data_IF_880427837912
#
_entry.id   IF_880427837912
#
_cell.length_a   1.000
_cell.length_b   1.000
_cell.length_c   1.000
_cell.angle_alpha   90.00
_cell.angle_beta   90.00
_cell.angle_gamma   90.00
#
_symmetry.space_group_name_H-M   'P 1'
#
loop_
_entity.id
_entity.type
_entity.pdbx_description
1 polymer ?
#
# COMPACT_ATOMS: atom_id res chain seq x y z
N UNK A 1 -11.23 28.00 9.95
CA UNK A 1 -12.00 27.49 11.05
C UNK A 1 -13.14 28.50 11.43
N UNK A 2 -14.28 28.25 10.77
CA UNK A 2 -15.68 28.82 11.19
C UNK A 2 -15.96 28.45 12.75
N UNK A 3 -15.76 29.03 13.33
CA UNK A 3 -16.37 28.65 14.74
C UNK A 3 -15.90 30.57 15.72
N UNK A 4 -16.06 31.49 14.33
CA UNK A 4 -16.32 33.01 15.14
C UNK A 4 -17.46 33.44 15.37
N UNK A 5 -17.65 34.36 16.14
CA UNK A 5 -19.06 35.17 16.49
C UNK A 5 -19.51 36.07 15.69
N UNK A 6 -20.15 35.18 15.18
CA UNK A 6 -21.11 36.63 14.02
C UNK A 6 -22.14 36.83 13.86
N UNK A 7 -23.11 38.16 13.54
CA UNK A 7 -23.73 38.34 13.47
C UNK A 7 -24.74 38.48 11.88
N UNK A 8 -25.57 37.67 11.88
CA UNK A 8 -26.22 37.39 10.36
C UNK A 8 -26.81 38.71 10.20
N UNK A 9 -26.61 39.16 9.64
CA UNK A 9 -27.72 40.32 8.69
C UNK A 9 -28.97 39.83 8.07
N UNK A 10 -28.92 38.81 7.26
CA UNK A 10 -30.52 37.96 6.71
C UNK A 10 -31.42 37.44 8.38
N UNK A 11 -30.71 36.90 9.12
CA UNK A 11 -32.17 36.71 10.45
C UNK A 11 -31.50 37.33 11.32
N UNK A 12 -30.84 38.10 11.50
CA UNK A 12 -30.78 38.96 12.90
C UNK A 12 -30.09 37.78 13.87
N UNK A 13 -29.95 36.68 13.75
CA UNK A 13 -29.14 36.25 14.97
C UNK A 13 -27.81 36.33 14.99
N UNK A 14 -27.40 36.42 16.18
CA UNK A 14 -25.78 36.17 16.68
C UNK A 14 -25.86 34.98 17.57
N UNK A 15 -24.89 34.07 17.25
CA UNK A 15 -24.52 33.36 17.50
C UNK A 15 -22.99 32.47 16.33
N UNK A 16 -22.19 31.75 16.79
CA UNK A 16 -21.20 31.09 16.44
C UNK A 16 -21.58 30.47 14.69
N UNK A 17 -20.47 30.62 13.85
CA UNK A 17 -20.43 30.38 12.31
C UNK A 17 -20.11 29.05 12.11
N UNK A 18 -20.86 28.17 11.37
CA UNK A 18 -20.61 26.92 10.92
C UNK A 18 -19.44 26.78 9.53
N UNK A 19 -19.04 25.94 8.90
CA UNK A 19 -18.04 25.25 7.91
C UNK A 19 -18.73 25.76 6.69
N UNK A 20 -18.34 26.72 5.68
CA UNK A 20 -19.09 26.67 4.49
C UNK A 20 -18.82 25.28 3.73
N UNK A 21 -20.37 24.99 2.91
CA UNK A 21 -20.38 23.87 1.65
C UNK A 21 -20.25 22.59 2.83
N UNK A 22 -20.00 21.31 1.91
CA UNK A 22 -20.13 19.98 1.72
C UNK A 22 -18.99 19.27 2.29
N UNK A 23 -19.22 18.63 3.28
CA UNK A 23 -17.33 17.51 3.19
C UNK A 23 -17.16 16.80 2.37
N UNK A 24 -18.28 16.00 2.04
CA UNK A 24 -18.28 15.01 0.87
C UNK A 24 -17.98 15.42 -0.38
N UNK A 25 -18.06 16.52 -0.38
CA UNK A 25 -17.74 17.25 -1.77
C UNK A 25 -16.00 17.08 -1.48
N UNK A 26 -15.19 17.40 -1.24
CA UNK A 26 -14.24 17.39 -0.95
C UNK A 26 -13.31 16.11 -1.48
N UNK A 27 -14.11 14.64 -0.27
CA UNK A 27 -13.71 13.96 -0.52
C UNK A 27 -14.06 13.19 -1.82
N UNK A 28 -14.96 13.40 -2.76
CA UNK A 28 -15.04 13.01 -3.99
C UNK A 28 -14.14 13.82 -4.81
N UNK A 29 -13.83 15.02 -4.50
CA UNK A 29 -12.83 15.72 -5.29
C UNK A 29 -11.09 15.37 -5.14
N UNK A 30 -11.03 14.61 -3.86
CA UNK A 30 -9.62 14.32 -3.11
C UNK A 30 -9.64 12.60 -4.10
N UNK A 31 -10.68 12.10 -4.42
CA UNK A 31 -10.24 10.58 -4.92
C UNK A 31 -10.19 10.86 -6.65
N UNK A 32 -10.50 12.01 -6.92
CA UNK A 32 -10.66 11.87 -8.73
C UNK A 32 -9.43 13.17 -8.98
N UNK A 33 -9.49 13.90 -8.04
CA UNK A 33 -8.63 15.12 -8.63
C UNK A 33 -7.95 15.98 -7.71
N UNK A 34 -6.69 15.23 -6.39
CA UNK A 34 -6.66 16.02 -5.45
C UNK A 34 -6.11 17.56 -5.97
N UNK A 35 -5.78 18.33 -6.71
CA UNK A 35 -5.67 19.92 -6.65
C UNK A 35 -6.90 20.43 -6.72
N UNK A 36 -7.67 20.17 -7.25
CA UNK A 36 -9.07 20.74 -7.00
C UNK A 36 -10.18 20.39 -5.59
N UNK A 37 -9.33 19.20 -5.13
CA UNK A 37 -9.91 19.04 -3.44
C UNK A 37 -8.81 19.88 -2.69
N UNK A 38 -7.95 20.02 -2.52
CA UNK A 38 -7.16 21.43 -1.85
C UNK A 38 -7.83 22.56 -1.81
N UNK A 39 -7.74 23.05 -2.97
CA UNK A 39 -8.47 24.37 -3.64
C UNK A 39 -9.50 24.94 -2.73
N UNK A 40 -10.61 23.29 -3.00
CA UNK A 40 -11.63 23.62 -2.28
C UNK A 40 -12.06 23.78 -0.68
N UNK A 41 -10.79 22.57 0.13
CA UNK A 41 -10.79 22.48 1.14
C UNK A 41 -10.41 23.85 2.06
N UNK A 42 -9.31 24.55 1.14
CA UNK A 42 -8.65 25.99 1.64
C UNK A 42 -10.15 26.78 1.77
N UNK A 43 -10.52 26.95 0.94
CA UNK A 43 -11.96 27.64 0.84
C UNK A 43 -12.74 27.26 1.28
N UNK A 44 -13.35 26.26 1.94
CA UNK A 44 -14.14 25.39 2.68
C UNK A 44 -14.06 26.16 4.06
N UNK A 45 -12.53 26.78 4.70
CA UNK A 45 -11.93 26.40 6.09
C UNK A 45 -11.91 28.20 6.21
N UNK A 46 -11.50 28.71 4.70
CA UNK A 46 -10.83 30.04 5.02
C UNK A 46 -12.41 30.68 4.95
N UNK A 47 -12.68 32.54 5.34
CA UNK A 47 -13.71 33.16 5.87
C UNK A 47 -14.20 33.33 7.27
N UNK A 48 -15.58 34.08 7.36
CA UNK A 48 -16.50 33.63 8.50
C UNK A 48 -17.07 32.87 8.93
N UNK A 49 -17.38 31.65 7.87
CA UNK A 49 -18.19 30.68 7.77
C UNK A 49 -19.75 31.14 7.33
N UNK A 50 -20.72 30.46 7.76
CA UNK A 50 -21.94 30.92 7.17
C UNK A 50 -22.50 31.06 9.05
N UNK A 51 -23.78 31.26 8.59
CA UNK A 51 -24.92 31.03 9.87
C UNK A 51 -25.37 30.21 10.51
N UNK A 52 -25.46 29.34 11.38
CA UNK A 52 -26.25 28.35 11.79
C UNK A 52 -27.50 27.86 11.69
N UNK A 53 -28.35 28.93 12.15
CA UNK A 53 -29.41 29.76 12.01
C UNK A 53 -30.49 29.31 10.87
N UNK A 54 -29.68 29.96 9.63
CA UNK A 54 -30.19 30.31 8.02
C UNK A 54 -29.39 29.73 7.20
N UNK A 55 -28.04 29.20 7.31
CA UNK A 55 -26.89 29.10 6.66
C UNK A 55 -26.96 30.21 5.37
N UNK A 56 -26.77 31.34 5.69
CA UNK A 56 -26.51 32.79 5.26
C UNK A 56 -24.62 33.06 5.09
N UNK A 57 -24.61 33.77 4.26
CA UNK A 57 -22.79 33.76 4.29
C UNK A 57 -22.82 35.19 4.43
N UNK A 58 -23.86 36.13 4.42
CA UNK A 58 -23.98 37.63 4.68
C UNK A 58 -23.92 37.47 6.68
N UNK A 59 -22.57 37.40 6.88
CA UNK A 59 -22.43 37.04 8.33
C UNK A 59 -21.43 38.47 8.51
N UNK A 60 -21.23 38.94 9.83
CA UNK A 60 -20.95 40.16 10.30
C UNK A 60 -19.52 39.72 11.45
N UNK A 61 -18.74 39.95 11.82
CA UNK A 61 -18.12 39.78 12.80
C UNK A 61 -18.61 40.47 14.32
N UNK A 62 -18.82 39.41 15.26
CA UNK A 62 -19.58 40.23 16.53
C UNK A 62 -18.11 39.94 18.00
N UNK A 63 -18.78 40.95 18.44
CA UNK A 63 -17.75 40.46 19.80
C UNK A 63 -18.89 39.87 21.28
N UNK A 64 -20.06 39.74 20.95
CA UNK A 64 -21.00 38.94 21.39
C UNK A 64 -21.45 37.91 22.33
N UNK A 65 -20.51 37.18 21.51
CA UNK A 65 -20.49 35.55 21.96
C UNK A 65 -19.18 35.11 23.21
N UNK A 66 -19.18 35.09 24.67
CA UNK A 66 -19.10 35.30 26.01
C UNK A 66 -18.05 33.62 26.50
N UNK A 67 -18.39 32.73 25.15
CA UNK A 67 -17.66 31.88 25.37
C UNK A 67 -16.72 31.23 24.67
N UNK A 68 -15.58 30.18 25.44
CA UNK A 68 -14.62 28.99 24.04
C UNK A 68 -15.03 28.56 23.71
N UNK A 69 -15.68 28.35 22.53
CA UNK A 69 -16.73 27.33 22.01
C UNK A 69 -15.46 26.27 21.59
N UNK A 70 -15.35 24.83 22.25
CA UNK A 70 -14.42 23.70 21.51
C UNK A 70 -13.81 23.93 20.41
N UNK A 71 -12.51 23.51 20.55
CA UNK A 71 -11.54 23.58 19.07
C UNK A 71 -11.91 22.51 18.30
N UNK A 72 -12.34 22.41 17.08
CA UNK A 72 -12.63 21.59 16.09
C UNK A 72 -11.31 20.62 16.08
N UNK A 73 -10.71 20.17 16.85
CA UNK A 73 -9.15 19.43 16.73
C UNK A 73 -9.69 17.80 16.40
N UNK A 74 -10.84 17.47 17.15
CA UNK A 74 -11.65 16.28 16.89
C UNK A 74 -11.83 15.67 15.72
N UNK A 75 -12.24 17.19 14.60
CA UNK A 75 -12.65 16.58 12.98
C UNK A 75 -11.63 16.54 12.89
N UNK A 76 -10.25 17.16 12.94
CA UNK A 76 -9.07 17.29 12.26
C UNK A 76 -8.50 15.28 11.88
N UNK A 77 -8.64 15.19 13.82
CA UNK A 77 -8.13 13.74 13.70
C UNK A 77 -9.10 12.47 12.79
N UNK A 78 -10.61 12.69 13.01
CA UNK A 78 -11.18 11.92 12.71
C UNK A 78 -10.32 12.02 11.05
N UNK A 79 -10.59 13.04 10.18
CA UNK A 79 -10.00 13.47 8.58
C UNK A 79 -8.72 12.54 8.60
N UNK A 80 -7.96 12.93 9.18
CA UNK A 80 -6.40 12.43 9.60
C UNK A 80 -6.56 11.50 9.59
N UNK A 81 -7.24 10.33 10.41
CA UNK A 81 -7.39 8.51 10.64
C UNK A 81 -8.09 8.05 8.94
N UNK A 82 -9.03 8.98 8.72
CA UNK A 82 -10.17 8.17 7.20
C UNK A 82 -8.78 8.77 6.27
N UNK A 83 -8.13 9.62 6.14
CA UNK A 83 -6.86 9.94 5.18
C UNK A 83 -6.00 9.02 4.86
N UNK A 84 -5.34 8.60 6.39
CA UNK A 84 -4.36 7.21 6.11
C UNK A 84 -5.32 6.05 5.62
N UNK A 85 -6.01 5.51 6.49
CA UNK A 85 -7.24 4.53 5.88
C UNK A 85 -7.19 4.41 4.83
N UNK A 86 -7.90 5.62 4.06
CA UNK A 86 -7.97 5.45 2.71
C UNK A 86 -6.89 4.90 2.00
N UNK A 87 -6.04 6.08 2.05
CA UNK A 87 -4.25 5.70 1.34
C UNK A 87 -3.24 4.39 1.38
N UNK A 88 -3.73 3.58 2.46
CA UNK A 88 -3.78 1.88 2.77
C UNK A 88 -4.69 1.23 2.11
N UNK A 89 -5.81 1.91 1.61
CA UNK A 89 -6.76 0.66 0.78
C UNK A 89 -6.02 1.23 -0.54
N UNK A 90 -6.08 2.63 -1.10
CA UNK A 90 -5.79 2.25 -2.09
C UNK A 90 -4.05 1.53 -2.60
N UNK A 91 -3.25 1.52 -1.85
CA UNK A 91 -2.18 1.14 -1.92
C UNK A 91 -2.30 -0.21 -2.17
N UNK A 92 -3.23 -1.09 -1.22
CA UNK A 92 -3.15 -2.23 -1.56
C UNK A 92 -4.33 -2.49 -2.59
N UNK A 93 -4.89 -1.79 -2.89
CA UNK A 93 -5.98 -2.03 -4.23
C UNK A 93 -4.69 -2.28 -5.62
N UNK A 94 -3.84 -0.89 -5.89
CA UNK A 94 -2.86 -1.22 -6.58
C UNK A 94 -1.52 -2.53 -6.60
N UNK A 95 -1.66 -2.88 -5.18
CA UNK A 95 -0.43 -3.51 -5.50
C UNK A 95 -1.31 -4.98 -5.81
N UNK A 96 -2.50 -5.23 -5.01
CA UNK A 96 -2.97 -6.95 -5.73
C UNK A 96 -3.36 -6.31 -7.52
N UNK A 97 -3.89 -4.98 -7.71
CA UNK A 97 -3.60 -5.02 -9.68
C UNK A 97 -2.80 -5.29 -9.76
N UNK A 98 -1.34 -4.79 -9.46
CA UNK A 98 0.10 -5.04 -10.07
C UNK A 98 0.08 -6.58 -10.20
N UNK A 99 -0.57 -7.60 -8.86
CA UNK A 99 0.16 -9.07 -8.70
C UNK A 99 -0.76 -9.86 -9.88
N UNK A 100 -2.26 -9.00 -9.62
CA UNK A 100 -3.14 -10.23 -10.84
C UNK A 100 -2.60 -9.45 -12.32
N UNK A 101 -2.03 -8.34 -12.57
CA UNK A 101 -2.28 -8.35 -13.69
C UNK A 101 -0.52 -9.11 -14.51
N UNK A 102 0.50 -8.98 -13.40
CA UNK A 102 1.62 -9.82 -13.72
C UNK A 102 1.17 -11.52 -14.08
N UNK A 103 0.13 -11.84 -13.12
CA UNK A 103 -0.14 -13.50 -13.04
C UNK A 103 -0.87 -13.50 -14.31
N UNK A 104 -1.83 -12.56 -15.22
CA UNK A 104 -2.48 -13.28 -15.83
C UNK A 104 -1.18 -12.88 -17.38
N UNK A 105 -0.28 -12.18 -17.13
CA UNK A 105 0.87 -12.10 -18.27
C UNK A 105 1.67 -13.13 -18.11
N UNK A 106 1.50 -13.56 -17.04
CA UNK A 106 2.50 -14.95 -16.85
C UNK A 106 1.83 -16.47 -17.18
N UNK A 107 0.44 -16.23 -17.36
CA UNK A 107 -0.23 -17.15 -17.24
C UNK A 107 -0.05 -18.13 -18.52
N UNK A 108 0.73 -18.12 -19.34
CA UNK A 108 0.76 -18.81 -20.82
C UNK A 108 2.64 -18.50 -20.60
N UNK A 109 3.36 -17.99 -19.42
CA UNK A 109 5.17 -18.37 -19.45
C UNK A 109 4.64 -19.83 -19.56
N UNK A 110 5.45 -20.33 -20.43
CA UNK A 110 6.27 -21.61 -20.96
C UNK A 110 6.91 -21.84 -19.11
N UNK A 111 7.00 -23.04 -18.79
CA UNK A 111 7.08 -23.87 -17.63
C UNK A 111 8.88 -23.10 -17.57
N UNK A 112 9.29 -22.38 -16.18
CA UNK A 112 10.80 -21.83 -16.45
C UNK A 112 11.54 -23.03 -16.63
N UNK A 113 12.14 -23.10 -18.43
CA UNK A 113 13.23 -23.90 -18.53
C UNK A 113 14.30 -23.67 -17.57
N UNK A 114 14.23 -24.78 -16.80
CA UNK A 114 15.16 -24.96 -16.04
C UNK A 114 16.68 -24.94 -16.52
N UNK A 115 17.68 -23.85 -16.58
CA UNK A 115 18.69 -23.63 -17.08
C UNK A 115 19.31 -24.75 -16.97
N UNK A 116 20.37 -25.08 -18.06
CA UNK A 116 21.51 -26.60 -17.83
C UNK A 116 22.11 -25.94 -16.41
N UNK A 117 22.35 -24.97 -15.82
CA UNK A 117 23.56 -24.90 -14.58
C UNK A 117 22.27 -25.24 -13.82
N UNK A 118 20.89 -25.29 -13.92
CA UNK A 118 20.17 -25.57 -12.93
C UNK A 118 19.78 -27.21 -12.35
N UNK A 119 19.75 -27.51 -14.08
CA UNK A 119 19.42 -28.86 -14.20
C UNK A 119 20.62 -29.64 -13.10
N UNK A 120 22.29 -29.11 -13.49
CA UNK A 120 23.39 -29.76 -13.34
C UNK A 120 23.54 -29.33 -11.68
N UNK A 121 23.15 -28.23 -11.12
CA UNK A 121 22.76 -28.32 -9.82
C UNK A 121 22.13 -28.81 -8.71
N UNK A 122 20.55 -29.63 -9.74
CA UNK A 122 19.98 -29.91 -8.93
C UNK A 122 20.11 -31.53 -8.86
N UNK A 123 21.29 -32.08 -10.00
CA UNK A 123 21.77 -33.63 -10.41
C UNK A 123 23.19 -33.42 -9.24
N UNK A 124 24.04 -32.02 -9.00
CA UNK A 124 25.07 -32.50 -8.42
C UNK A 124 24.53 -32.74 -6.63
N UNK A 125 23.20 -32.10 -6.48
CA UNK A 125 22.26 -32.07 -5.24
C UNK A 125 22.08 -33.54 -4.65
N UNK A 126 21.62 -33.72 -5.64
CA UNK A 126 20.95 -35.19 -5.54
C UNK A 126 22.02 -36.62 -5.15
N UNK A 127 22.92 -36.32 -6.24
CA UNK A 127 24.14 -37.30 -6.11
C UNK A 127 24.95 -37.28 -4.56
N UNK A 128 25.14 -36.29 -4.42
CA UNK A 128 25.91 -35.75 -2.82
C UNK A 128 24.81 -36.32 -1.69
N UNK A 129 23.32 -36.18 -1.95
CA UNK A 129 22.51 -36.87 -0.54
C UNK A 129 22.60 -38.46 -0.91
N UNK A 130 23.02 -39.24 -2.47
CA UNK A 130 23.28 -40.59 -2.43
C UNK A 130 24.35 -41.36 -1.71
N UNK A 131 25.37 -41.10 -1.90
CA UNK A 131 26.63 -40.85 -1.56
C UNK A 131 26.96 -40.30 0.03
N UNK A 132 26.11 -39.10 0.67
CA UNK A 132 25.97 -39.37 2.36
C UNK A 132 25.42 -40.11 2.84
N UNK A 133 24.63 -40.96 2.22
CA UNK A 133 23.24 -41.74 2.87
C UNK A 133 23.72 -43.40 2.95
N UNK A 134 25.25 -43.69 2.22
CA UNK A 134 26.21 -44.79 2.03
C UNK A 134 27.26 -44.74 2.87
N UNK A 135 27.17 -43.34 3.66
CA UNK A 135 28.59 -43.26 4.40
C UNK A 135 29.69 -43.40 3.54
N UNK A 136 29.98 -42.90 2.07
CA UNK A 136 30.83 -42.43 1.00
C UNK A 136 31.21 -41.17 0.86
N UNK A 137 30.97 -40.46 1.73
CA UNK A 137 31.42 -38.96 1.68
C UNK A 137 32.37 -38.58 2.72
N UNK A 138 33.72 -37.95 2.47
CA UNK A 138 34.12 -37.48 1.08
C UNK A 138 34.38 -38.15 0.19
N UNK A 139 35.15 -39.72 0.46
CA UNK A 139 35.98 -40.73 -0.27
C UNK A 139 35.42 -41.54 -0.25
N UNK A 140 34.99 -42.32 -2.20
CA UNK A 140 34.28 -43.33 -2.48
C UNK A 140 34.85 -44.81 -1.79
N UNK A 141 34.14 -45.83 -1.50
CA UNK A 141 34.77 -46.73 -1.30
C UNK A 141 35.95 -47.83 -1.62
N UNK A 142 36.67 -47.15 -3.01
CA UNK A 142 37.81 -46.99 -3.52
C UNK A 142 39.04 -46.57 -2.83
N UNK A 143 38.71 -45.51 -1.92
CA UNK A 143 39.64 -44.59 -1.15
C UNK A 143 40.64 -44.02 -2.05
N UNK A 144 40.49 -43.55 -3.07
CA UNK A 144 41.21 -43.01 -4.24
C UNK A 144 40.95 -42.12 -5.07
N UNK A 145 39.19 -42.01 -4.90
CA UNK A 145 38.34 -41.34 -5.73
C UNK A 145 37.61 -40.50 -4.56
N UNK A 146 37.52 -38.94 -5.00
CA UNK A 146 36.67 -38.16 -3.94
C UNK A 146 34.96 -38.40 -4.86
N UNK A 147 34.08 -38.90 -3.65
CA UNK A 147 32.64 -38.60 -4.14
C UNK A 147 31.92 -37.34 -4.98
N UNK A 148 32.84 -36.18 -4.81
CA UNK A 148 32.76 -35.00 -5.42
C UNK A 148 33.32 -34.92 -6.89
N UNK A 149 33.98 -35.33 -7.22
CA UNK A 149 34.55 -35.46 -8.86
C UNK A 149 33.81 -36.59 -9.53
N UNK A 150 33.40 -37.40 -9.04
CA UNK A 150 32.22 -38.76 -9.89
C UNK A 150 30.97 -37.98 -9.99
N UNK A 151 30.67 -37.26 -9.25
CA UNK A 151 29.10 -36.68 -9.37
C UNK A 151 28.95 -35.67 -10.09
N UNK A 152 30.17 -34.94 -10.26
CA UNK A 152 30.06 -33.96 -10.93
C UNK A 152 30.68 -34.24 -12.56
N UNK A 153 31.46 -35.49 -12.65
CA UNK A 153 31.51 -36.04 -14.21
C UNK A 153 30.29 -36.77 -14.44
N UNK A 154 29.25 -37.61 -13.63
CA UNK A 154 27.86 -37.86 -13.93
C UNK A 154 26.67 -36.82 -14.27
N UNK A 155 26.73 -35.62 -13.59
CA UNK A 155 26.03 -34.52 -13.71
C UNK A 155 26.07 -33.55 -14.86
N UNK A 156 27.32 -33.60 -15.64
CA UNK A 156 27.94 -32.71 -16.41
C UNK A 156 26.82 -32.45 -18.00
N UNK A 157 26.10 -32.05 -18.10
CA UNK A 157 24.92 -31.92 -19.04
C UNK A 157 23.60 -33.12 -18.90
N UNK A 158 23.70 -32.73 -18.08
CA UNK A 158 22.39 -33.39 -17.62
C UNK A 158 21.32 -32.91 -17.81
N UNK A 159 20.10 -33.45 -18.41
CA UNK A 159 19.11 -33.26 -18.92
C UNK A 159 17.98 -33.24 -17.88
N UNK A 160 18.07 -34.12 -17.36
CA UNK A 160 16.73 -34.62 -16.14
C UNK A 160 16.87 -33.83 -14.77
N UNK A 161 18.14 -33.68 -14.56
CA UNK A 161 18.04 -33.04 -13.19
C UNK A 161 18.54 -33.82 -11.98
N UNK A 162 18.56 -35.43 -12.41
CA UNK A 162 18.50 -35.89 -11.67
C UNK A 162 19.75 -37.43 -11.65
N UNK A 163 20.94 -37.57 -10.18
CA UNK A 163 21.68 -38.30 -10.13
C UNK A 163 21.52 -39.72 -10.94
N UNK A 164 22.08 -40.49 -11.49
CA UNK A 164 21.93 -41.75 -11.74
C UNK A 164 23.08 -42.01 -11.11
N UNK A 165 23.12 -42.94 -10.20
CA UNK A 165 23.86 -43.93 -9.86
C UNK A 165 24.42 -45.35 -10.84
N UNK A 166 25.69 -45.27 -10.83
CA UNK A 166 26.44 -46.25 -11.70
C UNK A 166 26.23 -47.68 -10.66
#
# INVERSE_FOLDING_TARGET
>A
MANKCVSCNNCGHTGWSENRGNFLITIVLAIFFVVPAIIYEIWRRTGLGVCESCGSDLVVPSNSCATNKPSDVGDLIILGVLGVAGGIVVVAIYALAGSAINAYKNRNAPEPQLSQRDLEGNCLRSGMSYYHKQGEYPILKDGKTLALDQIQKDCKGSKDGKYKAP
#
